data_IF_747283879881
#
_entry.id   IF_747283879881
#
_cell.length_a   1.000
_cell.length_b   1.000
_cell.length_c   1.000
_cell.angle_alpha   90.00
_cell.angle_beta   90.00
_cell.angle_gamma   90.00
#
_symmetry.space_group_name_H-M   'P 1'
#
loop_
_entity.id
_entity.type
_entity.pdbx_description
1 polymer ?
#
# COMPACT_ATOMS: atom_id res chain seq x y z
N UNK A 1 -18.44 -4.39 -7.09
CA UNK A 1 -17.48 -5.37 -7.44
C UNK A 1 -17.94 -5.41 -8.82
N UNK A 2 -19.49 -5.76 -8.98
CA UNK A 2 -20.38 -6.24 -10.31
C UNK A 2 -20.23 -5.16 -11.51
N UNK A 3 -20.12 -3.81 -10.85
CA UNK A 3 -20.50 -2.60 -11.94
C UNK A 3 -18.86 -2.46 -12.47
N UNK A 4 -18.29 -2.89 -11.67
CA UNK A 4 -16.40 -2.67 -11.78
C UNK A 4 -15.95 -3.72 -13.03
N UNK A 5 -16.90 -5.16 -12.80
CA UNK A 5 -16.21 -5.97 -13.32
C UNK A 5 -16.86 -5.55 -15.25
N UNK A 6 -18.14 -5.81 -14.74
CA UNK A 6 -19.46 -5.12 -16.34
C UNK A 6 -18.51 -4.00 -16.94
N UNK A 7 -17.97 -3.28 -16.37
CA UNK A 7 -16.71 -1.76 -16.76
C UNK A 7 -15.57 -1.72 -17.22
N UNK A 8 -15.02 -3.39 -17.52
CA UNK A 8 -13.49 -3.79 -17.58
C UNK A 8 -12.51 -3.59 -16.72
N UNK A 9 -13.13 -2.93 -15.40
CA UNK A 9 -11.83 -2.94 -14.32
C UNK A 9 -11.65 -4.02 -13.78
N UNK A 10 -10.17 -4.21 -13.34
CA UNK A 10 -9.41 -4.92 -11.90
C UNK A 10 -10.15 -4.66 -11.08
N UNK A 11 -10.62 -5.53 -9.95
CA UNK A 11 -10.83 -5.13 -8.56
C UNK A 11 -10.15 -5.71 -7.47
N UNK A 12 -9.43 -5.22 -6.56
CA UNK A 12 -8.32 -5.45 -5.71
C UNK A 12 -9.17 -5.16 -4.57
N UNK A 13 -8.63 -6.04 -3.36
CA UNK A 13 -8.64 -6.04 -1.25
C UNK A 13 -7.39 -5.29 -1.36
N UNK A 14 -7.99 -4.19 -0.66
CA UNK A 14 -6.64 -4.05 0.41
C UNK A 14 -6.66 -4.57 1.77
N UNK A 15 -5.56 -4.94 2.03
CA UNK A 15 -5.34 -5.44 3.64
C UNK A 15 -4.43 -4.75 4.48
N UNK A 16 -4.79 -3.82 5.58
CA UNK A 16 -4.39 -3.22 6.54
C UNK A 16 -4.83 -1.94 6.41
N UNK A 17 -4.04 -0.84 6.79
CA UNK A 17 -4.58 0.49 7.04
C UNK A 17 -3.41 0.90 8.44
N UNK A 18 -3.56 2.36 8.59
CA UNK A 18 -3.38 3.00 9.78
C UNK A 18 -4.11 2.40 11.22
N UNK A 19 -5.27 2.13 11.11
CA UNK A 19 -5.76 1.40 12.59
C UNK A 19 -7.24 0.78 12.19
N UNK A 20 -7.61 -0.03 13.12
CA UNK A 20 -9.19 -0.61 13.26
C UNK A 20 -9.45 -0.02 14.88
N UNK A 21 -10.75 0.68 14.67
CA UNK A 21 -11.40 0.70 15.90
C UNK A 21 -10.77 1.76 16.59
N UNK A 22 -9.91 2.95 15.98
CA UNK A 22 -8.65 3.30 16.83
C UNK A 22 -7.75 3.14 17.26
N UNK A 23 -7.46 1.64 17.04
CA UNK A 23 -5.93 1.37 17.23
C UNK A 23 -5.14 0.71 16.15
N UNK A 24 -3.95 1.59 16.27
CA UNK A 24 -3.01 1.15 15.19
C UNK A 24 -2.58 -0.60 14.81
N UNK A 25 -2.65 -0.44 13.21
CA UNK A 25 -2.69 -2.24 13.00
C UNK A 25 -1.32 -2.37 13.14
N UNK A 26 -0.36 -1.22 12.94
CA UNK A 26 1.09 -2.17 12.72
C UNK A 26 1.66 -2.70 13.96
N UNK A 27 1.72 -2.30 15.39
CA UNK A 27 1.85 -4.42 16.05
C UNK A 27 1.43 -5.38 16.12
N UNK A 28 0.10 -5.29 15.04
CA UNK A 28 -0.63 -6.53 15.00
C UNK A 28 -0.16 -6.54 13.09
N UNK A 29 0.47 -6.38 12.28
CA UNK A 29 1.86 -6.69 11.28
C UNK A 29 2.31 -7.13 11.88
N UNK A 30 3.65 -6.70 12.63
CA UNK A 30 4.50 -7.29 13.20
C UNK A 30 4.37 -8.56 14.02
N UNK A 31 3.48 -8.58 14.83
CA UNK A 31 3.03 -9.64 15.40
C UNK A 31 3.04 -11.48 14.49
N UNK A 32 2.09 -10.40 13.45
CA UNK A 32 1.57 -11.65 12.50
C UNK A 32 2.75 -12.06 11.14
N UNK A 33 3.80 -11.07 11.19
CA UNK A 33 4.70 -11.18 10.10
C UNK A 33 6.05 -12.36 10.41
N UNK A 34 6.48 -11.84 11.89
CA UNK A 34 7.17 -12.29 12.86
C UNK A 34 7.35 -13.69 13.23
N UNK A 35 5.67 -14.45 12.98
CA UNK A 35 5.39 -15.74 12.72
C UNK A 35 5.64 -16.83 11.76
N UNK A 36 6.37 -17.98 11.40
CA UNK A 36 6.09 -18.69 10.05
C UNK A 36 4.34 -19.06 9.77
N UNK A 37 3.92 -19.40 11.16
CA UNK A 37 2.43 -20.17 11.16
C UNK A 37 1.75 -19.17 10.56
N UNK A 38 1.67 -18.32 11.56
CA UNK A 38 0.95 -17.16 11.87
C UNK A 38 0.96 -15.76 10.16
N UNK A 39 1.99 -15.81 9.57
CA UNK A 39 2.16 -15.93 8.14
C UNK A 39 1.76 -16.52 7.16
N UNK A 40 1.59 -17.39 7.31
CA UNK A 40 1.43 -18.57 6.42
C UNK A 40 -0.39 -18.51 6.43
N UNK A 41 -0.61 -18.36 8.04
CA UNK A 41 -2.41 -18.33 8.09
C UNK A 41 -3.15 -17.15 7.77
N UNK A 42 -2.49 -15.74 7.62
CA UNK A 42 -3.37 -14.66 7.21
C UNK A 42 -2.63 -14.58 5.82
N UNK A 43 -1.70 -15.49 4.89
CA UNK A 43 -1.64 -15.88 3.46
C UNK A 43 -2.76 -16.38 3.17
N UNK A 44 -2.81 -17.79 3.73
CA UNK A 44 -4.39 -18.66 3.05
C UNK A 44 -5.34 -18.21 3.38
N UNK A 45 -5.76 -17.15 4.10
CA UNK A 45 -6.99 -16.47 4.51
C UNK A 45 -7.64 -15.34 3.53
N UNK A 46 -6.17 -14.73 2.76
CA UNK A 46 -6.31 -13.40 2.04
C UNK A 46 -6.40 -14.07 0.58
N UNK A 47 -5.97 -15.54 0.37
CA UNK A 47 -5.69 -16.33 -1.15
C UNK A 47 -7.67 -16.74 -1.06
N UNK A 48 -8.15 -17.37 0.19
CA UNK A 48 -9.31 -17.89 0.38
C UNK A 48 -10.40 -16.63 -0.23
N UNK A 49 -10.30 -15.43 0.70
CA UNK A 49 -10.67 -14.50 0.51
C UNK A 49 -11.05 -14.11 -0.88
N UNK A 50 -9.70 -13.82 -1.80
CA UNK A 50 -9.54 -13.23 -3.23
C UNK A 50 -10.10 -13.84 -3.92
N UNK A 51 -9.92 -15.52 -3.74
CA UNK A 51 -10.81 -16.54 -4.75
C UNK A 51 -12.12 -16.44 -4.46
N UNK A 52 -12.85 -16.71 -3.21
CA UNK A 52 -13.94 -16.24 -2.77
C UNK A 52 -14.88 -15.04 -3.20
N UNK A 53 -14.23 -13.76 -3.68
CA UNK A 53 -15.07 -12.59 -4.42
C UNK A 53 -14.33 -12.98 -5.88
N UNK A 54 -13.80 -13.70 -6.15
CA UNK A 54 -13.15 -13.36 -7.55
C UNK A 54 -12.40 -11.94 -7.61
N UNK A 55 -11.55 -11.73 -6.99
CA UNK A 55 -10.54 -10.67 -7.00
C UNK A 55 -9.54 -10.81 -8.10
N UNK A 56 -9.19 -9.60 -8.56
CA UNK A 56 -7.59 -9.45 -9.36
C UNK A 56 -6.55 -9.47 -9.03
N UNK A 57 -6.92 -9.27 -7.64
CA UNK A 57 -5.58 -8.89 -6.65
C UNK A 57 -5.70 -8.44 -5.23
N UNK A 58 -4.52 -8.30 -4.62
CA UNK A 58 -4.65 -7.57 -3.22
C UNK A 58 -3.58 -7.11 -3.14
N UNK A 59 -4.13 -5.41 -2.26
CA UNK A 59 -3.16 -4.48 -2.06
C UNK A 59 -2.51 -5.22 -0.24
N UNK A 60 -1.07 -4.91 -0.35
CA UNK A 60 -0.62 -5.06 1.18
C UNK A 60 -0.85 -3.25 1.38
N UNK A 61 -1.39 -2.83 2.34
CA UNK A 61 -1.43 -1.65 2.66
C UNK A 61 -0.99 -1.74 4.34
N UNK A 62 0.28 -2.50 4.70
CA UNK A 62 0.92 -2.29 6.14
C UNK A 62 1.56 -0.77 6.19
N UNK A 63 0.79 -0.46 6.57
CA UNK A 63 1.34 1.24 7.02
C UNK A 63 2.31 0.73 8.59
N UNK A 64 3.67 1.80 8.69
CA UNK A 64 4.43 1.94 9.39
C UNK A 64 5.36 0.57 9.86
N UNK A 65 6.07 -0.05 8.85
CA UNK A 65 6.73 -1.06 9.02
C UNK A 65 8.16 0.11 9.70
N UNK A 66 9.03 -0.78 10.85
CA UNK A 66 10.44 -0.01 11.08
C UNK A 66 11.66 -0.97 10.97
N UNK A 67 12.49 -0.53 10.86
CA UNK A 67 13.65 -0.93 10.89
C UNK A 67 13.77 -2.87 11.39
N UNK A 68 13.00 -2.96 12.39
CA UNK A 68 12.92 -4.67 13.09
C UNK A 68 12.06 -5.26 12.30
N UNK A 69 11.23 -4.34 11.45
CA UNK A 69 10.73 -5.51 10.73
C UNK A 69 10.88 -5.69 9.04
N UNK A 70 12.07 -5.39 8.74
CA UNK A 70 12.75 -5.49 7.37
C UNK A 70 12.29 -6.69 6.90
N UNK A 71 13.22 -7.47 7.80
CA UNK A 71 12.89 -9.09 6.86
C UNK A 71 11.24 -9.78 7.17
N UNK A 72 10.59 -9.53 8.05
CA UNK A 72 9.41 -9.74 8.26
C UNK A 72 8.30 -9.21 6.80
N UNK A 73 8.71 -8.25 6.63
CA UNK A 73 7.59 -7.30 5.66
C UNK A 73 8.03 -7.89 4.59
N UNK A 74 9.66 -8.27 3.84
CA UNK A 74 10.18 -8.99 2.91
C UNK A 74 9.10 -10.51 2.64
N UNK A 75 9.40 -11.16 3.99
CA UNK A 75 8.51 -12.50 4.25
C UNK A 75 7.01 -12.47 3.28
N UNK A 76 6.77 -11.60 4.39
CA UNK A 76 5.17 -11.17 3.65
C UNK A 76 5.14 -10.92 2.14
N UNK A 77 5.54 -9.99 1.81
CA UNK A 77 5.31 -9.51 0.41
C UNK A 77 5.63 -10.49 -0.72
N UNK A 78 6.56 -11.12 -0.50
CA UNK A 78 7.20 -12.19 -1.12
C UNK A 78 6.41 -13.48 -1.31
N UNK A 79 5.88 -13.92 -0.21
CA UNK A 79 5.02 -15.53 0.15
C UNK A 79 3.84 -14.68 0.00
N UNK A 80 3.51 -13.44 0.16
CA UNK A 80 1.70 -13.65 -0.10
C UNK A 80 1.93 -13.56 -1.71
N UNK A 81 2.68 -12.27 -2.44
CA UNK A 81 3.04 -12.40 -3.88
C UNK A 81 3.14 -13.96 -4.75
N UNK A 82 4.22 -14.79 -3.96
CA UNK A 82 4.32 -16.09 -4.90
C UNK A 82 2.88 -16.69 -4.98
N UNK A 83 1.78 -16.68 -3.72
CA UNK A 83 0.98 -17.56 -3.70
C UNK A 83 -0.64 -16.80 -4.19
N UNK A 84 -0.42 -15.89 -4.22
CA UNK A 84 -1.60 -14.93 -5.74
C UNK A 84 -1.26 -15.35 -6.72
N UNK A 85 0.38 -15.42 -7.18
CA UNK A 85 0.64 -15.96 -8.48
C UNK A 85 0.38 -16.87 -8.97
N UNK A 86 0.27 -17.71 -8.34
CA UNK A 86 -0.42 -19.11 -8.18
C UNK A 86 -1.72 -19.20 -8.53
N UNK A 87 -2.62 -18.32 -8.64
CA UNK A 87 -3.96 -18.34 -8.37
C UNK A 87 -4.18 -17.42 -9.54
N UNK A 88 -3.26 -16.90 -9.92
CA UNK A 88 -3.58 -15.63 -11.29
C UNK A 88 -3.86 -14.40 -11.20
N UNK A 89 -3.89 -13.80 -9.38
CA UNK A 89 -3.97 -12.93 -8.86
C UNK A 89 -2.75 -11.57 -8.72
N UNK A 90 -2.93 -10.83 -8.50
CA UNK A 90 -1.63 -9.75 -8.65
C UNK A 90 -1.89 -9.16 -7.44
N UNK A 91 -0.28 -8.75 -6.66
CA UNK A 91 -0.12 -8.22 -5.63
C UNK A 91 0.21 -6.75 -5.88
N UNK A 92 -0.40 -5.81 -5.00
CA UNK A 92 0.03 -4.27 -5.34
C UNK A 92 0.49 -4.09 -3.59
N UNK A 93 1.08 -2.96 -2.98
CA UNK A 93 0.90 -2.33 -2.01
C UNK A 93 0.94 -0.37 -1.79
N UNK A 94 0.26 -0.26 -0.82
CA UNK A 94 0.11 1.06 -0.16
C UNK A 94 1.42 1.58 0.57
N UNK A 95 2.22 2.40 -0.37
CA UNK A 95 3.97 3.03 0.02
C UNK A 95 3.57 4.42 0.22
N UNK A 96 4.51 4.41 1.35
CA UNK A 96 4.22 6.01 1.94
C UNK A 96 5.61 6.99 0.65
N UNK A 97 5.20 8.26 0.49
CA UNK A 97 5.22 9.64 -0.11
C UNK A 97 6.73 9.72 0.76
N UNK A 98 7.71 10.06 -0.12
CA UNK A 98 9.02 11.01 -0.22
C UNK A 98 9.33 12.17 -0.11
N UNK A 99 9.84 12.81 0.93
CA UNK A 99 10.40 14.65 0.88
C UNK A 99 11.57 14.47 -0.34
N UNK A 100 12.45 13.59 -0.36
CA UNK A 100 13.40 13.85 -1.20
C UNK A 100 13.42 12.75 -1.84
N UNK A 101 14.61 12.57 -3.20
CA UNK A 101 14.57 11.59 -4.11
C UNK A 101 15.57 10.79 -3.49
N UNK A 102 16.43 10.41 -2.59
CA UNK A 102 16.80 9.83 -1.92
C UNK A 102 16.99 9.73 -0.49
N UNK A 103 15.91 10.44 -0.16
CA UNK A 103 16.04 9.92 1.79
C UNK A 103 14.15 10.14 1.66
N UNK A 104 13.54 9.47 2.54
CA UNK A 104 12.00 9.41 2.89
C UNK A 104 11.70 8.51 4.58
N UNK A 105 10.76 8.72 4.76
CA UNK A 105 10.21 8.52 6.22
C UNK A 105 10.72 7.26 6.31
N UNK A 106 10.63 6.88 7.82
CA UNK A 106 11.31 5.13 7.86
C UNK A 106 10.47 4.25 7.21
N UNK A 107 9.04 3.75 6.97
CA UNK A 107 8.95 3.05 6.42
C UNK A 107 8.82 2.63 5.19
N UNK A 108 9.07 4.17 3.86
CA UNK A 108 9.68 3.96 3.08
C UNK A 108 10.97 3.23 2.96
N UNK A 109 12.01 3.63 4.26
CA UNK A 109 13.61 3.04 3.31
C UNK A 109 13.73 2.08 4.03
N UNK A 110 12.45 1.27 4.47
CA UNK A 110 12.92 -0.51 5.44
C UNK A 110 12.45 -1.18 4.01
N UNK A 111 11.64 -1.07 3.35
CA UNK A 111 11.41 -1.97 2.41
C UNK A 111 12.62 -2.30 1.37
N UNK A 112 12.87 -3.59 0.89
CA UNK A 112 13.62 -4.08 0.16
C UNK A 112 13.45 -4.30 -1.03
N UNK A 113 14.21 -4.11 -1.90
CA UNK A 113 14.63 -4.65 -3.19
C UNK A 113 13.74 -5.67 -3.84
N UNK A 114 13.53 -7.07 -3.18
CA UNK A 114 12.81 -8.13 -3.28
C UNK A 114 11.42 -7.84 -2.72
N UNK A 115 11.10 -6.84 -1.57
CA UNK A 115 9.58 -6.54 -1.74
C UNK A 115 9.14 -5.44 -2.93
N UNK A 116 10.00 -4.74 -3.31
CA UNK A 116 9.73 -3.61 -4.51
C UNK A 116 9.13 -4.86 -5.68
N UNK A 117 10.13 -5.83 -6.33
CA UNK A 117 9.27 -6.94 -7.33
C UNK A 117 8.60 -7.60 -6.91
N UNK A 118 7.82 -7.61 -5.85
CA UNK A 118 6.92 -8.63 -4.99
C UNK A 118 5.32 -7.67 -6.02
N UNK A 119 5.89 -6.90 -6.12
CA UNK A 119 4.03 -5.86 -6.71
C UNK A 119 4.08 -5.27 -8.12
N UNK A 120 3.19 -5.62 -8.58
CA UNK A 120 2.71 -5.34 -9.90
C UNK A 120 3.35 -3.65 -9.77
N UNK A 121 2.44 -3.00 -8.73
CA UNK A 121 2.46 -1.62 -8.94
C UNK A 121 2.38 -0.98 -7.88
N UNK A 122 2.65 0.02 -7.08
CA UNK A 122 2.58 0.18 -5.72
C UNK A 122 1.98 1.79 -5.75
N UNK A 123 1.13 1.80 -5.18
CA UNK A 123 0.11 3.39 -4.97
C UNK A 123 0.61 3.74 -3.48
N UNK A 124 1.42 4.84 -4.49
CA UNK A 124 2.04 6.04 -3.31
C UNK A 124 1.00 7.46 -2.58
N UNK A 125 1.57 7.23 -1.34
CA UNK A 125 -0.04 7.71 -0.41
C UNK A 125 0.90 9.14 -0.39
N UNK A 126 0.86 10.22 -1.29
CA UNK A 126 1.61 11.46 -1.47
C UNK A 126 0.69 12.58 -0.78
N UNK A 127 -0.21 12.35 0.21
CA UNK A 127 -0.73 13.31 0.80
C UNK A 127 -0.11 12.77 2.37
N UNK A 128 -1.25 13.86 3.10
CA UNK A 128 -1.29 13.90 4.75
C UNK A 128 0.36 14.65 5.20
N UNK A 129 0.64 15.60 4.34
CA UNK A 129 1.56 15.85 5.18
C UNK A 129 1.97 16.46 6.33
N UNK A 130 0.93 17.54 5.97
CA UNK A 130 0.43 18.61 7.50
C UNK A 130 -0.84 19.26 7.28
N UNK A 131 -1.44 20.04 8.25
CA UNK A 131 -2.96 20.69 8.43
C UNK A 131 -2.81 21.81 7.23
N UNK A 132 -1.78 22.78 6.64
CA UNK A 132 -1.76 23.54 5.61
C UNK A 132 -1.01 23.11 4.01
N UNK A 133 -0.56 22.19 4.08
CA UNK A 133 -0.19 21.82 2.82
C UNK A 133 -0.12 20.05 2.49
N UNK A 134 -1.58 19.85 2.65
CA UNK A 134 -2.15 18.59 2.66
C UNK A 134 -1.27 17.19 1.67
N UNK A 135 -1.38 17.89 0.23
CA UNK A 135 -0.65 17.03 -0.71
C UNK A 135 -0.28 18.41 -1.80
N UNK A 136 1.08 19.03 -1.54
CA UNK A 136 1.28 19.95 -2.66
C UNK A 136 2.06 19.12 -3.37
N UNK A 137 1.90 19.74 -4.91
CA UNK A 137 2.34 19.01 -6.15
C UNK A 137 4.34 18.86 -6.01
N UNK A 138 4.73 19.76 -5.36
CA UNK A 138 6.55 19.15 -5.02
C UNK A 138 6.53 18.01 -4.29
N UNK A 139 5.95 17.60 -3.28
CA UNK A 139 5.82 16.36 -2.89
C UNK A 139 4.92 15.03 -3.59
N UNK A 140 4.12 15.35 -4.85
CA UNK A 140 4.39 14.32 -5.69
C UNK A 140 5.37 14.11 -6.46
N UNK A 141 6.01 15.33 -6.49
CA UNK A 141 7.19 15.15 -7.30
C UNK A 141 8.12 14.36 -6.77
N UNK A 142 8.76 15.03 -5.52
CA UNK A 142 9.71 14.29 -5.01
C UNK A 142 9.39 12.62 -4.59
N UNK A 143 8.28 12.20 -4.48
CA UNK A 143 7.94 11.04 -4.24
C UNK A 143 7.88 9.68 -5.46
N UNK A 144 7.83 10.40 -6.48
CA UNK A 144 7.91 10.07 -7.40
C UNK A 144 9.75 9.71 -7.91
N UNK A 145 10.56 10.58 -7.95
CA UNK A 145 11.64 10.36 -7.60
C UNK A 145 12.46 9.97 -6.72
N UNK A 146 12.16 10.02 -5.83
CA UNK A 146 12.03 8.46 -4.47
C UNK A 146 11.76 7.21 -5.19
N UNK A 147 10.89 6.63 -5.54
CA UNK A 147 10.44 5.53 -5.85
C UNK A 147 11.29 5.14 -7.24
N UNK A 148 11.37 5.93 -8.17
CA UNK A 148 12.26 5.61 -8.99
C UNK A 148 13.46 5.85 -9.05
N UNK A 149 14.17 6.54 -8.13
CA UNK A 149 15.57 5.57 -7.53
C UNK A 149 15.87 4.90 -6.85
N UNK A 150 14.79 4.27 -6.21
CA UNK A 150 14.69 2.72 -5.95
C UNK A 150 14.14 1.65 -7.20
N UNK A 151 14.18 2.24 -8.50
CA UNK A 151 14.45 0.96 -9.09
C UNK A 151 12.77 0.36 -9.47
N UNK A 152 11.62 1.47 -9.21
CA UNK A 152 10.57 1.04 -9.59
C UNK A 152 10.29 1.73 -10.81
N UNK A 153 9.49 0.62 -11.71
CA UNK A 153 9.16 1.07 -13.14
C UNK A 153 8.13 2.60 -13.04
N UNK A 154 8.37 3.39 -14.07
CA UNK A 154 7.62 4.72 -13.98
C UNK A 154 5.82 4.07 -14.63
N UNK A 155 5.79 2.87 -15.12
CA UNK A 155 4.78 2.81 -14.93
C UNK A 155 3.96 1.69 -14.02
N UNK A 156 4.77 1.75 -12.85
CA UNK A 156 4.39 0.74 -11.79
C UNK A 156 4.07 2.00 -11.02
N UNK A 157 4.06 2.95 -11.20
CA UNK A 157 4.12 4.00 -9.61
C UNK A 157 2.76 5.12 -10.17
N UNK A 158 1.78 4.57 -8.61
CA UNK A 158 0.68 5.48 -9.02
C UNK A 158 0.29 6.59 -7.77
N UNK A 159 0.64 7.29 -8.39
CA UNK A 159 0.42 8.87 -7.46
C UNK A 159 -1.19 8.91 -6.47
N UNK A 160 -1.02 8.79 -5.44
CA UNK A 160 -2.05 8.60 -4.69
C UNK A 160 -2.95 10.27 -4.72
N UNK A 161 -4.26 10.60 -4.74
CA UNK A 161 -4.77 11.74 -4.75
C UNK A 161 -5.72 12.32 -3.48
N UNK A 162 -5.74 13.11 -2.48
CA UNK A 162 -6.76 12.71 -1.42
C UNK A 162 -7.46 13.30 -2.06
N UNK A 163 -9.41 12.84 -1.83
CA UNK A 163 -10.24 13.40 -1.93
C UNK A 163 -11.13 14.08 -0.45
N UNK A 164 -10.12 14.32 0.00
CA UNK A 164 -10.97 15.21 1.02
C UNK A 164 -9.51 16.12 1.91
N UNK A 165 -10.07 17.11 2.62
CA UNK A 165 -9.15 18.27 2.79
C UNK A 165 -9.12 17.73 4.23
N UNK A 166 -7.41 18.83 4.70
CA UNK A 166 -7.16 19.33 5.89
C UNK A 166 -6.77 20.46 6.52
N UNK A 167 -7.33 20.84 7.75
CA UNK A 167 -7.63 19.78 9.12
C UNK A 167 -8.69 19.74 8.63
N UNK A 168 -9.73 19.87 8.25
CA UNK A 168 -11.71 19.99 8.26
C UNK A 168 -12.22 18.26 8.37
N UNK A 169 -11.33 17.63 7.38
CA UNK A 169 -11.51 16.54 6.98
C UNK A 169 -12.95 16.36 5.96
N UNK A 170 -13.01 17.16 5.38
CA UNK A 170 -14.08 17.93 4.28
C UNK A 170 -14.16 17.00 3.37
N UNK A 171 -14.70 16.19 2.76
CA UNK A 171 -14.49 15.12 1.54
C UNK A 171 -14.85 16.44 0.49
N UNK A 172 -14.28 15.32 -0.35
CA UNK A 172 -14.14 16.54 -1.86
C UNK A 172 -15.87 16.99 -2.54
N UNK A 173 -16.54 15.73 -2.73
CA UNK A 173 -17.83 15.87 -2.82
C UNK A 173 -18.67 16.82 -2.43
N UNK A 174 -17.91 17.76 -1.23
CA UNK A 174 -18.30 18.86 -0.61
C UNK A 174 -18.22 20.08 -0.73
N UNK A 175 -16.36 20.32 -1.82
CA UNK A 175 -15.57 21.26 -1.82
C UNK A 175 -16.06 22.25 -2.86
N UNK A 176 -16.23 20.72 -3.56
CA UNK A 176 -16.83 21.29 -5.32
C UNK A 176 -17.89 21.60 -5.44
N UNK A 177 -19.00 21.86 -4.17
CA UNK A 177 -20.16 22.02 -4.27
C UNK A 177 -20.64 23.50 -3.65
N UNK A 178 -19.51 24.35 -3.37
CA UNK A 178 -19.54 25.50 -3.34
C UNK A 178 -19.20 26.80 -4.39
#
# INVERSE_FOLDING_TARGET
MEQSKRDGAKVFVAVGGWSYEGKPLQPVFEQVAASDDTRKLLIENICAFAEEYNLDGVELDWEHPNKNTIADYEKLAVELSAALKLMGKETTAALNGAWSSTAGPEPSMVLTDECLKSFSFINVMAYDTNNTDHSPIWFSGTSIDYWLNRGVPAEDIVIGMPLYARPSWKQFRHLVAE
#
